data_IF_032810927362
#
_entry.id   IF_032810927362
#
_cell.length_a   1.000
_cell.length_b   1.000
_cell.length_c   1.000
_cell.angle_alpha   90.00
_cell.angle_beta   90.00
_cell.angle_gamma   90.00
#
_symmetry.space_group_name_H-M   'P 1'
#
loop_
_entity.id
_entity.type
_entity.pdbx_description
1 polymer ?
#
# COMPACT_ATOMS: atom_id res chain seq x y z
N UNK A 1 -39.40 21.85 -0.86
CA UNK A 1 -37.93 21.78 -0.95
C UNK A 1 -37.58 19.93 -1.50
N UNK A 2 -36.29 20.72 -2.26
CA UNK A 2 -35.86 19.23 -2.95
C UNK A 2 -34.53 18.46 -1.76
N UNK A 3 -35.49 17.16 -1.91
CA UNK A 3 -34.39 16.43 -1.15
C UNK A 3 -32.96 16.31 -1.05
N UNK A 4 -32.33 16.07 -0.30
CA UNK A 4 -30.89 16.18 -0.52
C UNK A 4 -30.41 14.89 -1.88
N UNK A 5 -29.40 14.97 -2.71
CA UNK A 5 -29.13 14.21 -3.83
C UNK A 5 -27.46 13.58 -3.04
N UNK A 6 -27.08 12.04 -3.11
CA UNK A 6 -25.80 11.58 -2.94
C UNK A 6 -25.28 11.27 -4.52
N UNK A 7 -24.03 11.32 -4.74
CA UNK A 7 -23.41 11.04 -5.59
C UNK A 7 -22.16 10.37 -5.26
N UNK A 8 -21.74 9.22 -5.84
CA UNK A 8 -20.09 8.54 -5.56
C UNK A 8 -19.52 9.23 -6.66
N UNK A 9 -18.25 9.55 -6.53
CA UNK A 9 -17.04 10.23 -6.99
C UNK A 9 -15.79 9.54 -7.00
N UNK A 10 -15.74 8.36 -7.90
CA UNK A 10 -14.13 7.59 -7.06
C UNK A 10 -12.93 8.06 -7.55
N UNK A 11 -11.92 8.03 -7.01
CA UNK A 11 -10.67 8.42 -7.33
C UNK A 11 -9.94 8.02 -8.82
N UNK A 12 -9.62 8.21 -9.95
CA UNK A 12 -9.03 8.46 -10.91
C UNK A 12 -8.09 7.29 -11.18
N UNK A 13 -7.06 8.35 -10.45
CA UNK A 13 -5.34 7.22 -10.47
C UNK A 13 -5.14 7.53 -9.09
N UNK A 14 -4.47 6.89 -8.36
CA UNK A 14 -3.47 7.27 -7.42
C UNK A 14 -1.65 7.17 -7.89
N UNK A 15 -1.50 7.71 -7.30
CA UNK A 15 0.55 7.85 -7.77
C UNK A 15 1.15 7.44 -6.44
N UNK A 16 2.20 6.80 -6.56
CA UNK A 16 2.87 6.38 -5.72
C UNK A 16 4.50 6.95 -6.02
N UNK A 17 4.90 7.29 -5.07
CA UNK A 17 6.26 8.13 -5.27
C UNK A 17 7.19 7.49 -4.97
N UNK A 18 7.16 6.77 -4.04
CA UNK A 18 8.10 5.56 -3.23
C UNK A 18 7.75 4.38 -3.49
N UNK A 19 8.59 3.01 -3.43
CA UNK A 19 8.44 2.19 -3.06
C UNK A 19 9.48 1.61 -2.29
N UNK A 20 9.61 0.20 -0.89
CA UNK A 20 10.40 -0.23 -0.70
C UNK A 20 9.50 -1.91 -0.11
N UNK A 21 10.69 -2.56 -1.08
CA UNK A 21 10.55 -4.29 -0.85
C UNK A 21 10.97 -4.56 0.18
N UNK A 22 10.40 -5.64 0.59
CA UNK A 22 10.66 -6.48 2.16
C UNK A 22 10.71 -7.92 1.56
N UNK A 23 12.03 -8.90 1.57
CA UNK A 23 11.99 -10.36 1.28
C UNK A 23 10.62 -10.94 1.96
N UNK A 24 10.39 -10.75 3.22
CA UNK A 24 10.12 -11.16 4.15
C UNK A 24 8.67 -10.05 4.66
N UNK A 25 7.42 -10.88 4.79
CA UNK A 25 6.52 -10.50 5.55
C UNK A 25 6.46 -10.18 7.02
N UNK A 26 7.63 -10.75 7.40
CA UNK A 26 8.07 -10.51 8.85
C UNK A 26 8.43 -9.03 9.10
N UNK A 27 9.58 -8.79 8.05
CA UNK A 27 10.31 -7.91 8.05
C UNK A 27 9.78 -6.44 7.93
N UNK A 28 8.66 -6.58 6.58
CA UNK A 28 7.61 -5.76 6.59
C UNK A 28 6.77 -5.34 7.90
N UNK A 29 6.28 -6.50 8.79
CA UNK A 29 5.50 -6.23 10.25
C UNK A 29 6.19 -5.65 11.27
N UNK A 30 7.57 -6.60 10.98
CA UNK A 30 8.47 -5.49 12.02
C UNK A 30 9.36 -4.37 11.28
N UNK A 31 9.09 -3.59 10.62
CA UNK A 31 8.99 -2.26 10.17
C UNK A 31 8.11 -1.29 10.43
N UNK A 32 6.82 -1.79 10.00
CA UNK A 32 5.40 -1.24 10.35
C UNK A 32 5.35 -1.06 12.14
N UNK A 33 5.70 -1.89 12.93
CA UNK A 33 6.00 -1.62 14.36
C UNK A 33 6.60 -0.60 15.20
N UNK A 34 8.00 -0.64 14.71
CA UNK A 34 8.75 0.35 14.66
C UNK A 34 8.41 1.90 13.81
N UNK A 35 7.74 1.76 12.88
CA UNK A 35 7.47 3.14 12.43
C UNK A 35 6.10 3.84 13.07
N UNK A 36 5.17 2.53 13.60
CA UNK A 36 4.08 3.08 14.63
C UNK A 36 4.85 3.43 15.94
N UNK A 37 6.01 3.65 16.05
CA UNK A 37 6.22 4.26 17.62
C UNK A 37 5.93 3.42 18.80
N UNK A 38 5.47 2.11 18.46
CA UNK A 38 4.85 1.17 19.22
C UNK A 38 3.51 0.79 19.48
N UNK A 39 3.14 2.09 18.95
CA UNK A 39 0.78 1.95 18.59
C UNK A 39 1.00 1.28 17.40
N UNK A 40 -0.21 0.42 17.86
CA UNK A 40 -1.19 -0.43 16.98
C UNK A 40 -0.90 -0.44 15.91
N UNK A 41 -0.76 -0.74 14.86
CA UNK A 41 -0.42 -0.42 13.42
C UNK A 41 -0.95 -2.26 12.72
N UNK A 42 -1.76 -1.60 11.58
CA UNK A 42 -2.24 -2.39 10.83
C UNK A 42 -1.47 -2.77 9.42
N UNK A 43 -0.98 -4.01 9.00
CA UNK A 43 -0.65 -4.17 7.48
C UNK A 43 -2.27 -4.20 6.50
N UNK A 44 -1.79 -3.76 4.82
CA UNK A 44 -3.28 -4.37 4.59
C UNK A 44 -2.77 -5.58 3.46
N UNK A 45 -3.59 -6.63 3.39
CA UNK A 45 -3.27 -7.31 2.28
C UNK A 45 -4.33 -7.27 1.29
N UNK A 46 -3.61 -7.15 -0.70
CA UNK A 46 -4.73 -7.48 -1.24
C UNK A 46 -3.98 -8.13 -2.33
N UNK A 47 -4.89 -9.50 -2.93
CA UNK A 47 -4.63 -10.02 -4.07
C UNK A 47 -3.21 -10.98 -3.88
N UNK A 48 -2.47 -11.28 -2.73
CA UNK A 48 -1.35 -11.44 -2.44
C UNK A 48 -0.06 -10.75 -2.55
N UNK A 49 -0.15 -9.78 -1.60
CA UNK A 49 0.86 -8.55 -1.66
C UNK A 49 0.05 -8.07 -0.24
N UNK A 50 1.39 -7.99 0.83
CA UNK A 50 1.44 -7.35 2.25
C UNK A 50 1.57 -5.85 1.59
N UNK A 51 1.43 -4.97 2.46
CA UNK A 51 1.96 -3.37 2.33
C UNK A 51 1.14 -2.62 3.17
N UNK A 52 1.47 -1.59 3.57
CA UNK A 52 1.62 -0.31 3.93
C UNK A 52 2.15 0.99 3.42
N UNK A 53 1.26 2.02 3.35
CA UNK A 53 1.57 3.12 2.53
C UNK A 53 1.42 4.41 3.79
N UNK A 54 1.90 5.43 3.06
CA UNK A 54 2.28 7.08 3.68
C UNK A 54 1.83 7.92 2.74
N UNK A 55 0.89 8.09 2.99
CA UNK A 55 -0.10 9.06 1.67
C UNK A 55 0.08 10.43 2.05
N UNK A 56 0.58 11.33 1.03
CA UNK A 56 0.20 12.62 1.32
C UNK A 56 -0.74 13.26 2.03
N UNK A 57 -1.06 14.30 2.62
CA UNK A 57 -1.50 14.57 3.37
C UNK A 57 -2.26 15.82 2.38
N UNK A 58 -3.62 15.84 3.07
CA UNK A 58 -4.88 16.11 2.18
C UNK A 58 -5.14 18.02 2.83
N UNK A 59 -4.14 18.14 3.82
CA UNK A 59 -4.44 19.44 4.22
C UNK A 59 -3.91 20.68 3.58
N UNK A 60 -3.71 20.76 2.47
CA UNK A 60 -3.21 21.63 1.76
C UNK A 60 -4.29 21.54 0.67
N UNK A 61 -4.23 22.97 0.09
CA UNK A 61 -5.46 23.57 -1.39
C UNK A 61 -4.38 22.34 -2.39
N UNK A 62 -3.58 22.45 -2.46
CA UNK A 62 -2.68 21.95 -3.49
C UNK A 62 -3.38 20.59 -3.77
N UNK A 63 -3.07 19.44 -2.70
CA UNK A 63 -3.47 18.48 -2.63
C UNK A 63 -4.83 18.03 -2.35
N UNK A 64 -5.62 18.82 -2.09
CA UNK A 64 -7.30 18.66 -1.91
C UNK A 64 -7.50 19.15 -3.34
N UNK A 65 -7.49 20.27 -4.21
CA UNK A 65 -7.58 20.10 -5.71
C UNK A 65 -7.11 19.12 -6.21
N UNK A 66 -5.81 18.49 -6.13
CA UNK A 66 -5.68 17.54 -7.10
C UNK A 66 -6.56 16.38 -7.00
N UNK A 67 -6.98 15.92 -5.64
CA UNK A 67 -8.34 14.77 -5.34
C UNK A 67 -9.58 15.16 -5.85
N UNK A 68 -10.09 16.18 -5.63
CA UNK A 68 -11.38 17.02 -5.84
C UNK A 68 -11.55 17.01 -7.71
N UNK A 69 -10.83 18.23 -7.90
CA UNK A 69 -10.95 18.63 -9.23
C UNK A 69 -10.19 17.28 -10.43
N UNK A 70 -9.54 16.66 -10.34
CA UNK A 70 -8.06 15.96 -10.95
C UNK A 70 -8.71 14.13 -10.77
N UNK A 71 -9.44 14.06 -9.36
CA UNK A 71 -9.49 12.61 -9.16
C UNK A 71 -8.18 11.85 -9.09
N UNK A 72 -7.31 12.56 -8.60
CA UNK A 72 -5.79 11.89 -8.42
C UNK A 72 -5.50 12.29 -6.84
N UNK A 73 -4.67 10.96 -5.87
CA UNK A 73 -4.25 10.76 -5.05
C UNK A 73 -3.01 10.66 -4.90
N UNK A 74 -2.28 10.66 -4.05
CA UNK A 74 -0.61 10.53 -3.84
C UNK A 74 -0.50 9.60 -2.05
N UNK A 75 0.53 8.63 -3.08
CA UNK A 75 1.11 8.26 -1.72
C UNK A 75 2.67 8.62 -2.03
N UNK A 76 3.33 9.22 -0.81
CA UNK A 76 5.02 9.81 -0.70
C UNK A 76 5.53 7.83 -0.57
N UNK A 77 5.08 7.15 -0.14
CA UNK A 77 5.72 5.86 -0.28
C UNK A 77 5.02 4.53 0.10
N UNK A 78 5.58 3.67 -0.42
CA UNK A 78 4.83 1.90 -0.19
C UNK A 78 6.05 1.29 0.68
N UNK A 79 5.53 0.76 1.70
CA UNK A 79 6.50 -0.61 1.83
C UNK A 79 5.55 -1.60 1.52
N UNK A 80 6.35 -2.84 1.03
CA UNK A 80 5.61 -3.77 0.65
C UNK A 80 6.76 -5.23 0.72
N UNK A 81 5.89 -6.51 0.82
CA UNK A 81 5.90 -7.74 0.54
C UNK A 81 5.42 -8.64 -0.24
N UNK A 82 5.82 -9.79 -1.04
CA UNK A 82 4.73 -10.77 -1.34
C UNK A 82 4.59 -11.56 0.02
N UNK A 83 2.75 -11.84 -0.56
CA UNK A 83 2.34 -13.21 0.38
C UNK A 83 0.79 -14.01 -0.10
N UNK A 84 1.80 -14.71 -0.42
CA UNK A 84 0.70 -15.32 -1.45
C UNK A 84 -0.77 -15.66 -0.94
N UNK A 85 -0.51 -16.41 0.39
CA UNK A 85 -1.92 -16.85 0.93
C UNK A 85 -1.67 -15.65 2.22
N UNK A 86 -3.64 -15.33 2.26
CA UNK A 86 -3.92 -14.16 3.27
C UNK A 86 -3.80 -15.09 4.76
N UNK A 87 -3.57 -14.01 5.93
CA UNK A 87 -3.20 -14.80 6.78
C UNK A 87 -3.50 -13.35 7.96
N UNK A 88 -4.69 -13.65 9.11
CA UNK A 88 -5.21 -12.52 9.91
C UNK A 88 -4.10 -11.87 10.84
N UNK A 89 -2.64 -12.62 10.79
CA UNK A 89 -2.14 -12.16 11.83
C UNK A 89 -0.80 -12.48 11.14
N UNK A 90 0.41 -11.37 11.00
CA UNK A 90 2.09 -11.76 11.06
C UNK A 90 2.47 -12.04 12.42
N UNK A 91 3.08 -13.15 12.58
CA UNK A 91 3.66 -12.98 14.12
C UNK A 91 5.24 -13.32 13.49
N UNK A 92 6.02 -11.98 14.15
CA UNK A 92 7.38 -11.83 14.05
C UNK A 92 8.17 -12.78 15.12
N UNK A 93 9.58 -13.09 14.92
CA UNK A 93 10.51 -13.44 15.53
C UNK A 93 10.12 -12.76 16.74
N UNK A 94 10.19 -11.61 17.32
CA UNK A 94 10.19 -10.99 18.37
C UNK A 94 8.69 -11.06 19.04
N UNK A 95 8.18 -11.91 18.56
CA UNK A 95 6.54 -12.01 19.22
C UNK A 95 5.91 -10.89 18.83
N UNK A 96 6.25 -10.25 18.10
CA UNK A 96 5.46 -9.06 17.70
C UNK A 96 3.65 -9.19 16.75
N UNK A 97 2.93 -9.42 17.53
CA UNK A 97 1.86 -9.30 16.41
C UNK A 97 1.14 -8.34 15.75
N UNK A 98 1.54 -8.60 14.64
CA UNK A 98 0.71 -7.56 13.82
C UNK A 98 -0.35 -7.84 12.77
N UNK A 99 -1.64 -7.29 12.97
CA UNK A 99 -2.74 -7.64 12.50
C UNK A 99 -2.74 -7.34 11.36
N UNK A 100 -3.67 -7.90 10.30
CA UNK A 100 -3.53 -7.87 8.93
C UNK A 100 -4.83 -7.71 7.89
N UNK A 101 -5.28 -6.95 7.45
CA UNK A 101 -6.40 -6.42 6.76
C UNK A 101 -6.75 -6.50 5.12
N UNK A 102 -7.87 -7.75 5.24
CA UNK A 102 -7.84 -7.78 3.73
C UNK A 102 -8.60 -6.77 3.46
N UNK A 103 -8.11 -6.30 2.54
CA UNK A 103 -8.75 -4.79 1.72
C UNK A 103 -8.98 -5.07 0.34
N UNK A 104 -9.23 -6.55 -0.30
CA UNK A 104 -9.32 -6.67 -1.71
C UNK A 104 -10.28 -6.30 -2.10
N UNK A 105 -11.32 -6.01 -1.45
CA UNK A 105 -12.43 -5.61 -2.00
C UNK A 105 -12.64 -4.09 -2.13
N UNK A 106 -11.63 -3.73 -2.13
CA UNK A 106 -11.27 -2.21 -2.72
C UNK A 106 -10.48 -2.51 -4.33
N UNK A 107 -11.21 -1.92 -5.44
CA UNK A 107 -10.33 -1.84 -6.78
C UNK A 107 -9.47 -1.18 -6.83
N UNK A 108 -9.04 -0.04 -6.14
CA UNK A 108 -7.92 0.50 -6.21
C UNK A 108 -6.64 -0.13 -5.63
N UNK A 109 -6.85 -0.92 -4.37
CA UNK A 109 -6.05 -1.86 -3.70
C UNK A 109 -5.73 -3.04 -4.07
N UNK A 110 -6.44 -3.41 -4.77
CA UNK A 110 -6.21 -4.54 -6.13
C UNK A 110 -5.23 -3.77 -7.31
N UNK A 111 -5.54 -2.90 -7.85
CA UNK A 111 -4.99 -2.01 -8.38
C UNK A 111 -3.21 -2.18 -8.25
N UNK A 112 -3.25 -1.37 -7.41
CA UNK A 112 -1.85 -1.78 -6.30
C UNK A 112 -1.35 -2.57 -6.05
N UNK A 113 -1.79 -3.81 -5.37
CA UNK A 113 -1.43 -4.95 -5.03
C UNK A 113 -0.75 -5.83 -6.62
N UNK A 114 -1.72 -5.43 -7.84
CA UNK A 114 -1.06 -6.24 -9.16
C UNK A 114 0.60 -5.03 -9.21
N UNK A 115 0.01 -3.93 -9.31
CA UNK A 115 1.33 -2.96 -9.61
C UNK A 115 2.33 -3.69 -8.68
N UNK A 116 2.44 -3.78 -7.23
CA UNK A 116 3.64 -3.91 -6.84
C UNK A 116 4.14 -5.38 -6.77
N UNK A 117 3.48 -6.35 -7.38
CA UNK A 117 3.66 -7.95 -8.22
C UNK A 117 4.63 -7.85 -9.20
N UNK A 118 4.23 -6.68 -10.22
CA UNK A 118 4.36 -6.46 -11.41
C UNK A 118 6.51 -6.19 -10.87
N UNK A 119 6.26 -5.35 -9.91
CA UNK A 119 7.73 -4.68 -9.64
C UNK A 119 8.82 -5.77 -8.98
N UNK A 120 8.38 -5.67 -8.43
CA UNK A 120 8.86 -7.84 -7.29
C UNK A 120 9.27 -8.53 -7.95
N UNK A 121 8.56 -8.71 -9.69
CA UNK A 121 9.42 -9.89 -10.67
C UNK A 121 10.35 -8.89 -11.19
N UNK A 122 10.59 -7.31 -11.21
CA UNK A 122 11.33 -6.81 -12.01
C UNK A 122 12.63 -7.05 -10.82
N UNK A 123 12.56 -6.57 -9.69
CA UNK A 123 13.42 -6.62 -8.74
C UNK A 123 14.24 -7.88 -8.29
N UNK A 124 13.69 -8.65 -8.33
CA UNK A 124 13.83 -10.27 -8.59
C UNK A 124 14.42 -10.75 -9.43
N UNK A 125 14.49 -10.33 -10.54
CA UNK A 125 15.17 -10.36 -11.97
C UNK A 125 16.79 -10.27 -11.71
N UNK A 126 17.91 -11.17 -12.35
CA UNK A 126 19.24 -10.67 -12.03
C UNK A 126 19.29 -9.80 -12.78
N UNK A 127 20.19 -8.86 -12.74
CA UNK A 127 20.47 -7.61 -12.99
C UNK A 127 20.99 -7.93 -14.95
N UNK A 128 20.25 -7.02 -15.63
CA UNK A 128 20.69 -7.63 -17.57
C UNK A 128 22.52 -6.96 -17.16
N UNK A 129 23.48 -8.35 -17.72
CA UNK A 129 24.65 -7.79 -17.80
C UNK A 129 24.51 -7.49 -19.67
N UNK A 130 24.75 -6.10 -19.15
CA UNK A 130 25.07 -5.47 -20.19
C UNK A 130 26.56 -5.80 -21.03
N UNK A 131 26.68 -6.01 -21.98
CA UNK A 131 27.99 -6.72 -23.24
C UNK A 131 28.70 -5.17 -23.12
N UNK A 132 29.91 -5.20 -22.47
CA UNK A 132 30.69 -4.61 -23.05
C UNK A 132 31.78 -4.94 -24.47
#
# INVERSE_FOLDING_TARGET
>A
MSSPSVRLERVKELIIKEVLFFDSVEDLARFANIAAGGRPTGIYWAGGVAFLYYPLPLTTRLTASELIREGRLYWAMVCFSLMPDYRRVIETKEKIMVPVLDVSSCLMFKAVAEKLKELASELGSPPHHSPE
#
